data_IF_344091586987
#
_entry.id   IF_344091586987
#
_cell.length_a   1.000
_cell.length_b   1.000
_cell.length_c   1.000
_cell.angle_alpha   90.00
_cell.angle_beta   90.00
_cell.angle_gamma   90.00
#
_symmetry.space_group_name_H-M   'P 1'
#
loop_
_entity.id
_entity.type
_entity.pdbx_description
1 polymer ?
#
# COMPACT_ATOMS: atom_id res chain seq x y z
N UNK A 1 3.66 -0.71 17.50
CA UNK A 1 3.19 -2.09 18.27
C UNK A 1 2.67 -2.90 16.78
N UNK A 2 3.04 -4.01 16.56
CA UNK A 2 2.42 -4.71 14.94
C UNK A 2 1.41 -5.72 16.06
N UNK A 3 0.31 -5.69 15.59
CA UNK A 3 -0.95 -6.49 16.08
C UNK A 3 -1.13 -7.32 15.02
N UNK A 4 -1.70 -8.42 15.41
CA UNK A 4 -1.89 -9.66 14.68
C UNK A 4 -3.27 -9.28 14.75
N UNK A 5 -4.61 -9.55 14.01
CA UNK A 5 -5.54 -9.48 13.74
C UNK A 5 -6.25 -10.73 13.06
N UNK A 6 -6.90 -11.25 14.08
CA UNK A 6 -7.73 -12.76 13.63
C UNK A 6 -8.59 -12.63 13.26
N UNK A 7 -9.00 -12.46 12.10
CA UNK A 7 -10.38 -12.73 11.80
C UNK A 7 -10.42 -13.13 9.91
N UNK A 8 -10.63 -14.42 9.77
CA UNK A 8 -11.11 -14.41 8.08
C UNK A 8 -9.97 -14.22 7.43
N UNK A 9 -9.82 -15.47 6.13
CA UNK A 9 -8.68 -15.16 5.13
C UNK A 9 -8.55 -14.00 4.19
N UNK A 10 -8.71 -12.89 5.08
CA UNK A 10 -8.26 -11.52 3.95
C UNK A 10 -6.79 -11.32 3.92
N UNK A 11 -6.27 -11.46 3.06
CA UNK A 11 -4.42 -11.02 2.55
C UNK A 11 -4.73 -9.29 2.42
N UNK A 12 -4.69 -8.80 3.54
CA UNK A 12 -4.53 -7.46 3.69
C UNK A 12 -2.96 -7.14 4.91
N UNK A 13 -2.94 -6.30 4.77
CA UNK A 13 -2.18 -5.36 5.91
C UNK A 13 -2.30 -3.91 5.85
N UNK A 14 -2.33 -3.34 6.48
CA UNK A 14 -1.95 -1.82 6.90
C UNK A 14 -1.48 -0.96 7.90
N UNK A 15 -0.70 0.19 7.82
CA UNK A 15 -0.01 1.05 8.31
C UNK A 15 -1.08 2.34 8.43
N UNK A 16 -1.21 2.25 10.13
CA UNK A 16 -1.99 3.22 10.09
C UNK A 16 -0.97 4.17 10.89
N UNK A 17 -2.35 5.91 10.80
CA UNK A 17 -1.41 6.90 11.55
C UNK A 17 -1.03 6.53 12.38
N UNK A 18 0.22 7.20 13.12
CA UNK A 18 0.82 6.79 14.26
C UNK A 18 1.41 5.02 14.69
N UNK A 19 2.06 4.91 12.99
CA UNK A 19 3.00 3.94 13.24
C UNK A 19 2.42 2.67 13.81
N UNK A 20 0.93 2.26 13.73
CA UNK A 20 0.38 0.64 13.90
C UNK A 20 0.24 0.18 12.91
N UNK A 21 0.98 -1.77 13.04
CA UNK A 21 0.89 -1.84 11.84
C UNK A 21 0.00 -3.58 12.37
N UNK A 22 -1.16 -3.38 11.14
CA UNK A 22 -1.90 -4.41 11.65
C UNK A 22 -1.76 -5.75 10.58
N UNK A 23 -1.25 -6.99 10.46
CA UNK A 23 -0.90 -7.95 9.52
C UNK A 23 -2.42 -9.00 9.82
N UNK A 24 -2.59 -9.42 8.70
CA UNK A 24 -3.94 -9.70 8.98
C UNK A 24 -3.07 -11.53 8.55
N UNK A 25 -4.47 -12.65 9.44
CA UNK A 25 -3.87 -13.85 8.93
C UNK A 25 -3.72 -14.64 7.98
N UNK A 26 -4.66 -14.15 6.79
CA UNK A 26 -4.28 -14.10 5.54
C UNK A 26 -3.12 -14.07 4.26
N UNK A 27 -2.50 -12.95 5.21
CA UNK A 27 -1.06 -12.79 4.95
C UNK A 27 -0.27 -13.54 4.85
N UNK A 28 0.24 -14.46 5.51
CA UNK A 28 1.12 -15.46 6.36
C UNK A 28 1.22 -16.51 5.71
N UNK A 29 -0.29 -17.10 4.71
CA UNK A 29 -0.04 -17.72 3.86
C UNK A 29 0.51 -17.52 2.51
N UNK A 30 0.61 -16.17 2.52
CA UNK A 30 1.58 -15.72 1.41
C UNK A 30 3.16 -15.37 1.40
N UNK A 31 3.34 -14.76 2.88
CA UNK A 31 4.72 -14.88 3.22
C UNK A 31 5.33 -16.09 3.74
N UNK A 32 4.62 -17.12 3.78
CA UNK A 32 5.27 -18.34 4.25
C UNK A 32 6.03 -18.70 5.58
N UNK A 33 7.19 -17.40 5.71
CA UNK A 33 8.48 -17.45 6.69
C UNK A 33 8.39 -16.08 7.48
N UNK A 34 9.21 -15.87 8.10
CA UNK A 34 10.20 -14.96 8.79
C UNK A 34 10.29 -14.07 7.61
N UNK A 35 11.03 -14.30 6.75
CA UNK A 35 11.60 -13.41 5.80
C UNK A 35 10.85 -13.14 4.84
N UNK A 36 9.67 -13.46 4.95
CA UNK A 36 8.36 -12.83 3.85
C UNK A 36 7.93 -12.09 4.55
N UNK A 37 7.07 -12.39 5.89
CA UNK A 37 6.48 -11.37 6.50
C UNK A 37 7.31 -10.18 7.28
N UNK A 38 9.10 -10.05 6.86
CA UNK A 38 9.64 -8.82 6.97
C UNK A 38 9.79 -7.99 6.02
N UNK A 39 9.40 -8.77 4.87
CA UNK A 39 9.59 -7.71 3.16
C UNK A 39 8.56 -7.38 3.28
N UNK A 40 6.90 -7.99 3.79
CA UNK A 40 5.75 -7.26 3.34
C UNK A 40 5.43 -6.27 5.00
N UNK A 41 5.62 -6.67 6.04
CA UNK A 41 6.43 -5.54 7.51
C UNK A 41 7.39 -4.09 6.93
N UNK A 42 8.42 -4.34 5.99
CA UNK A 42 9.18 -3.08 5.62
C UNK A 42 8.20 -2.68 5.03
N UNK A 43 8.00 -2.70 3.91
CA UNK A 43 7.17 -2.08 2.96
C UNK A 43 6.04 -1.20 3.46
N UNK A 44 5.46 -2.01 4.62
CA UNK A 44 4.23 -0.82 5.34
C UNK A 44 4.93 0.10 5.97
N UNK A 45 6.30 -0.22 6.53
CA UNK A 45 6.99 0.89 7.59
C UNK A 45 7.63 1.89 6.74
N UNK A 46 7.94 1.90 5.48
CA UNK A 46 8.82 2.09 4.71
C UNK A 46 7.22 3.24 3.94
N UNK A 47 5.96 3.05 3.57
CA UNK A 47 4.97 4.14 3.90
C UNK A 47 4.68 4.71 5.24
N UNK A 48 4.65 4.17 6.25
CA UNK A 48 4.61 4.91 7.30
C UNK A 48 6.27 6.09 7.54
N UNK A 49 7.14 5.73 6.79
CA UNK A 49 8.09 6.92 7.09
C UNK A 49 8.35 7.75 5.83
N UNK A 50 7.68 7.43 4.92
CA UNK A 50 7.63 8.12 3.61
C UNK A 50 6.45 9.09 3.34
N UNK A 51 5.36 8.86 5.06
CA UNK A 51 4.42 10.07 4.85
C UNK A 51 3.55 9.62 3.41
N UNK A 52 3.31 8.34 2.95
CA UNK A 52 2.39 8.11 1.80
C UNK A 52 0.89 8.34 2.01
N UNK A 53 0.54 7.73 3.69
CA UNK A 53 -0.89 8.23 3.76
C UNK A 53 -1.43 9.62 3.91
N UNK A 54 -0.59 10.01 4.65
CA UNK A 54 -0.27 11.45 4.70
C UNK A 54 -0.84 12.15 3.64
N UNK A 55 0.43 12.17 2.40
CA UNK A 55 -0.01 12.80 1.66
C UNK A 55 -1.14 12.29 0.32
N UNK A 56 -1.36 11.15 0.43
CA UNK A 56 -2.83 10.40 0.04
C UNK A 56 -4.02 11.29 1.06
N UNK A 57 -4.41 11.43 2.11
CA UNK A 57 -5.15 12.25 2.41
C UNK A 57 -5.15 13.15 2.61
N UNK A 58 -4.22 14.45 2.39
CA UNK A 58 -4.14 15.80 1.86
C UNK A 58 -4.15 16.14 0.26
N UNK A 59 -4.13 14.30 -0.45
CA UNK A 59 -5.02 15.02 -1.88
C UNK A 59 -6.12 14.83 -1.91
N UNK A 60 -7.03 13.81 -0.75
CA UNK A 60 -8.21 13.71 -0.98
C UNK A 60 -9.05 14.61 -0.20
N UNK A 61 -7.93 15.49 0.49
CA UNK A 61 -8.86 16.76 1.29
C UNK A 61 -8.54 17.69 0.05
N UNK A 62 -7.87 17.89 -0.65
CA UNK A 62 -7.45 19.44 -1.87
C UNK A 62 -8.87 19.01 -2.84
N UNK A 63 -9.11 17.64 -3.56
CA UNK A 63 -9.99 17.12 -4.52
C UNK A 63 -11.20 17.32 -4.06
N UNK A 64 -11.74 17.02 -2.37
CA UNK A 64 -12.99 17.54 -1.83
C UNK A 64 -13.05 19.03 -1.82
N UNK A 65 -12.12 19.92 -1.33
CA UNK A 65 -12.11 21.55 -1.41
C UNK A 65 -12.58 21.68 -3.06
N UNK A 66 -11.80 21.24 -3.50
CA UNK A 66 -11.78 21.97 -5.54
C UNK A 66 -13.08 21.40 -5.75
N UNK A 67 -13.50 20.48 -5.48
CA UNK A 67 -14.98 19.74 -6.01
C UNK A 67 -16.14 21.26 -5.25
N UNK A 68 -16.00 21.46 -3.85
CA UNK A 68 -17.07 21.92 -3.00
C UNK A 68 -16.92 23.41 -4.15
N UNK A 69 -15.53 23.91 -4.51
CA UNK A 69 -15.61 25.49 -4.64
C UNK A 69 -15.85 25.90 -6.46
N UNK A 70 -15.77 24.39 -7.05
CA UNK A 70 -16.26 24.33 -8.60
C UNK A 70 -17.68 24.20 -8.25
N UNK A 71 -18.50 23.59 -7.73
CA UNK A 71 -19.84 23.72 -7.45
C UNK A 71 -20.42 25.46 -6.96
N UNK A 72 -19.90 26.27 -5.95
CA UNK A 72 -19.88 27.41 -5.77
C UNK A 72 -19.74 27.68 -7.09
N UNK A 73 -18.47 28.10 -7.95
CA UNK A 73 -18.22 28.59 -9.00
C UNK A 73 -19.37 28.50 -9.95
N UNK A 74 -19.78 27.16 -9.89
CA UNK A 74 -21.03 26.65 -11.15
C UNK A 74 -22.02 26.85 -10.76
N UNK A 75 -22.12 27.51 -9.88
CA UNK A 75 -23.62 28.14 -9.31
C UNK A 75 -24.43 27.14 -8.57
N UNK A 76 -23.66 26.08 -8.30
CA UNK A 76 -24.50 24.65 -7.31
C UNK A 76 -25.01 23.56 -8.50
N UNK A 77 -24.51 23.83 -9.39
CA UNK A 77 -24.44 22.53 -10.87
C UNK A 77 -24.71 21.64 -10.26
N UNK A 78 -22.96 20.78 -9.43
CA UNK A 78 -22.64 19.87 -9.01
C UNK A 78 -23.82 19.18 -8.20
N UNK A 79 -23.90 20.29 -7.11
CA UNK A 79 -25.57 19.69 -5.72
C UNK A 79 -26.78 19.79 -6.64
N UNK A 80 -26.98 20.24 -7.98
CA UNK A 80 -28.09 20.26 -8.84
C UNK A 80 -28.35 18.82 -9.04
N UNK A 81 -27.22 18.02 -9.97
CA UNK A 81 -26.65 16.82 -10.56
C UNK A 81 -27.10 15.54 -9.40
N UNK A 82 -26.85 15.93 -8.50
CA UNK A 82 -27.08 15.12 -7.40
C UNK A 82 -28.21 15.27 -6.52
N UNK A 83 -29.10 15.94 -6.23
CA UNK A 83 -30.31 16.17 -6.41
C UNK A 83 -31.24 15.53 -7.07
N UNK A 84 -31.13 15.69 -8.53
CA UNK A 84 -31.49 14.74 -9.80
C UNK A 84 -31.36 13.59 -10.06
N UNK A 85 -30.24 13.19 -9.78
CA UNK A 85 -29.99 12.05 -9.77
C UNK A 85 -29.78 11.01 -8.82
N UNK A 86 -29.79 11.52 -7.35
CA UNK A 86 -29.51 10.72 -6.15
C UNK A 86 -28.50 10.38 -5.82
N UNK A 87 -27.47 11.03 -6.81
CA UNK A 87 -25.98 9.93 -6.40
C UNK A 87 -25.06 11.17 -5.62
N UNK A 88 -24.43 10.83 -4.98
CA UNK A 88 -23.80 11.98 -4.04
C UNK A 88 -22.15 12.19 -4.76
N UNK A 89 -22.08 12.71 -5.94
CA UNK A 89 -21.09 13.05 -7.00
C UNK A 89 -20.00 13.39 -6.33
N UNK A 90 -20.13 14.57 -5.10
CA UNK A 90 -19.14 15.21 -4.30
C UNK A 90 -18.44 14.01 -3.60
N UNK A 91 -19.88 13.73 -2.36
CA UNK A 91 -18.94 12.47 -1.46
C UNK A 91 -18.38 11.55 -2.35
N UNK A 92 -18.77 10.72 -3.45
CA UNK A 92 -17.85 9.92 -4.20
C UNK A 92 -16.57 10.23 -4.70
N UNK A 93 -16.58 11.43 -5.48
CA UNK A 93 -14.80 12.05 -5.30
C UNK A 93 -14.18 12.26 -4.40
N UNK A 94 -15.02 12.39 -2.87
CA UNK A 94 -14.24 12.46 -1.97
C UNK A 94 -13.91 11.13 -1.49
N UNK A 95 -14.49 10.11 -1.15
CA UNK A 95 -14.21 8.65 -1.52
C UNK A 95 -12.97 7.99 -2.01
N UNK A 96 -13.32 8.49 -3.45
CA UNK A 96 -12.30 8.18 -4.74
C UNK A 96 -11.36 8.94 -4.80
N UNK A 97 -11.01 9.83 -3.82
CA UNK A 97 -9.57 10.88 -3.34
C UNK A 97 -9.23 10.24 -2.44
N UNK A 98 -9.97 9.51 -1.06
CA UNK A 98 -9.22 8.80 0.19
C UNK A 98 -8.78 7.58 0.02
N UNK A 99 -9.64 6.78 -0.79
CA UNK A 99 -9.73 4.81 -0.99
C UNK A 99 -9.05 4.42 -2.41
N UNK A 100 -8.35 6.01 -3.28
CA UNK A 100 -7.58 5.69 -4.43
C UNK A 100 -6.19 4.80 -3.53
N UNK A 101 -5.83 3.52 -4.49
CA UNK A 101 -4.78 3.29 -4.16
C UNK A 101 -3.49 3.61 -3.77
N UNK A 102 -2.69 3.62 -3.59
CA UNK A 102 -0.94 4.42 -3.57
C UNK A 102 -0.69 4.48 -5.32
N UNK A 103 0.04 5.21 -5.35
CA UNK A 103 0.24 5.53 -6.78
C UNK A 103 2.01 4.51 -6.81
N UNK A 104 1.81 4.27 -8.24
CA UNK A 104 2.92 3.48 -8.68
C UNK A 104 4.37 4.19 -8.13
N UNK A 105 4.63 5.15 -8.47
CA UNK A 105 6.01 5.91 -7.55
C UNK A 105 5.97 5.76 -6.09
N UNK A 106 4.94 6.02 -5.63
CA UNK A 106 4.93 5.43 -3.74
C UNK A 106 4.97 4.33 -3.74
N UNK A 107 4.36 3.30 -4.37
CA UNK A 107 4.86 1.47 -4.03
C UNK A 107 6.19 1.26 -4.50
N UNK A 108 6.58 1.81 -5.44
CA UNK A 108 8.01 1.81 -6.16
C UNK A 108 9.27 2.19 -4.75
N UNK A 109 8.91 3.71 -4.30
CA UNK A 109 9.42 3.96 -3.37
C UNK A 109 9.56 3.15 -2.11
N UNK A 110 8.15 2.82 -1.47
CA UNK A 110 8.28 1.81 -0.62
C UNK A 110 8.63 0.67 -0.77
N UNK A 111 8.36 -0.34 -2.25
CA UNK A 111 9.44 -1.57 -2.35
C UNK A 111 11.07 -1.14 -2.00
N UNK A 112 11.26 -0.29 -2.77
CA UNK A 112 13.03 -0.03 -2.30
C UNK A 112 13.35 0.24 -1.08
N UNK A 113 12.68 1.08 -0.13
CA UNK A 113 12.91 1.61 0.98
C UNK A 113 12.39 0.42 2.36
N UNK A 114 11.67 -0.71 2.03
CA UNK A 114 11.00 -1.71 2.51
C UNK A 114 12.38 -2.59 2.69
N UNK A 115 12.64 -2.81 1.28
CA UNK A 115 14.33 -3.94 1.06
C UNK A 115 14.98 -3.50 1.41
N UNK A 116 15.87 -2.28 1.98
CA UNK A 116 17.03 -1.75 2.66
C UNK A 116 16.46 -1.90 4.58
N UNK A 117 15.22 -1.65 4.59
CA UNK A 117 14.79 -2.16 6.37
C UNK A 117 14.96 -3.60 6.41
N UNK A 118 14.32 -4.36 5.52
CA UNK A 118 14.64 -5.74 5.69
C UNK A 118 15.97 -6.10 5.80
N UNK A 119 16.80 -5.43 4.71
CA UNK A 119 18.41 -5.83 4.78
C UNK A 119 19.14 -5.26 5.73
N UNK A 120 18.94 -4.05 6.24
CA UNK A 120 19.59 -3.89 7.24
C UNK A 120 19.06 -4.70 8.91
N UNK A 121 17.96 -5.17 8.86
CA UNK A 121 17.48 -5.86 9.91
C UNK A 121 17.78 -7.39 9.74
N UNK A 122 18.75 -7.94 8.63
CA UNK A 122 19.07 -9.38 8.84
C UNK A 122 18.19 -9.99 8.18
N UNK A 123 17.15 -9.90 7.62
CA UNK A 123 16.58 -10.97 6.81
C UNK A 123 16.66 -10.40 5.53
N UNK A 124 16.44 -12.45 4.52
CA UNK A 124 16.28 -12.12 3.08
C UNK A 124 15.71 -11.21 2.57
N UNK A 125 16.45 -10.65 1.43
CA UNK A 125 15.47 -9.83 0.71
C UNK A 125 14.80 -10.38 -0.57
N UNK A 126 14.83 -11.31 -0.80
CA UNK A 126 15.14 -12.02 -1.90
C UNK A 126 13.93 -12.77 -2.02
N UNK A 127 13.02 -12.78 -0.51
CA UNK A 127 11.76 -13.48 -0.24
C UNK A 127 10.65 -12.31 -0.75
N UNK A 128 11.51 -11.18 -1.08
CA UNK A 128 10.76 -9.77 -1.75
C UNK A 128 9.32 -10.21 -2.81
N UNK A 129 10.60 -10.82 -3.84
CA UNK A 129 10.01 -10.81 -4.96
C UNK A 129 8.86 -12.40 -5.26
N UNK A 130 9.28 -13.36 -4.51
CA UNK A 130 8.64 -14.77 -4.13
C UNK A 130 6.96 -14.12 -3.69
N UNK A 131 7.14 -13.63 -2.86
CA UNK A 131 5.83 -12.74 -1.96
C UNK A 131 4.91 -12.56 -3.14
N UNK A 132 5.66 -11.51 -4.38
CA UNK A 132 4.61 -10.71 -5.28
C UNK A 132 4.48 -11.72 -6.53
N UNK A 133 5.04 -13.11 -6.70
CA UNK A 133 4.76 -14.20 -7.42
C UNK A 133 3.42 -15.01 -6.89
N UNK A 134 4.09 -15.33 -5.40
CA UNK A 134 2.63 -15.85 -4.94
C UNK A 134 1.29 -15.24 -4.86
N UNK A 135 1.54 -14.00 -4.52
CA UNK A 135 0.41 -12.91 -4.58
C UNK A 135 -0.48 -12.75 -6.00
N UNK A 136 0.41 -12.89 -7.49
CA UNK A 136 -0.19 -13.34 -8.34
C UNK A 136 -0.92 -14.73 -8.88
N UNK A 137 -0.35 -15.53 -8.10
CA UNK A 137 -0.63 -17.31 -8.33
C UNK A 137 -2.13 -17.04 -7.65
N UNK A 138 -2.01 -16.56 -5.98
CA UNK A 138 -3.20 -16.36 -5.57
C UNK A 138 -4.87 -16.12 -6.23
N UNK A 139 -4.39 -14.77 -6.92
CA UNK A 139 -5.28 -13.98 -7.97
C UNK A 139 -5.78 -15.03 -9.32
N UNK A 140 -5.23 -15.74 -9.58
CA UNK A 140 -5.60 -16.93 -10.27
C UNK A 140 -6.94 -17.07 -10.52
N UNK A 141 -8.20 -16.72 -10.57
CA UNK A 141 -9.61 -17.30 -10.51
C UNK A 141 -10.31 -17.08 -9.05
N UNK A 142 -9.74 -16.10 -8.25
CA UNK A 142 -10.40 -15.44 -6.81
C UNK A 142 -10.44 -13.90 -7.21
N UNK A 143 -11.23 -12.99 -6.46
CA UNK A 143 -11.21 -11.64 -6.41
C UNK A 143 -10.08 -11.58 -6.02
N UNK A 144 -9.34 -10.12 -6.61
CA UNK A 144 -8.70 -9.43 -6.51
C UNK A 144 -8.16 -9.40 -4.57
N UNK A 145 -7.10 -9.87 -4.37
CA UNK A 145 -6.96 -9.87 -2.73
C UNK A 145 -7.08 -8.37 -2.66
N UNK A 146 -7.35 -8.12 -1.25
CA UNK A 146 -7.74 -7.01 -0.62
C UNK A 146 -6.71 -5.56 -0.69
N UNK A 147 -5.47 -6.34 -0.28
CA UNK A 147 -3.95 -6.08 -0.65
C UNK A 147 -3.36 -5.29 -1.89
N UNK A 148 -4.09 -6.19 -2.71
CA UNK A 148 -3.70 -5.55 -4.28
C UNK A 148 -4.37 -4.48 -4.77
N UNK A 149 -5.85 -4.24 -4.13
CA UNK A 149 -6.74 -3.36 -3.79
C UNK A 149 -5.95 -1.72 -3.23
N UNK A 150 -5.46 -1.86 -2.91
CA UNK A 150 -4.86 -0.84 -1.92
C UNK A 150 -2.98 -0.68 -2.61
N UNK A 151 -2.66 -1.66 -3.08
CA UNK A 151 -1.21 -1.66 -3.30
C UNK A 151 -1.09 -2.59 -5.09
N UNK A 152 -1.52 -1.81 -5.85
CA UNK A 152 -1.57 -2.49 -7.19
C UNK A 152 -0.67 -2.92 -7.28
N UNK A 153 -0.54 -4.40 -8.02
CA UNK A 153 0.76 -5.01 -8.58
C UNK A 153 1.22 -4.92 -10.12
N UNK A 154 2.17 -4.37 -10.55
CA UNK A 154 2.31 -3.95 -12.21
C UNK A 154 4.00 -5.12 -11.64
N UNK A 155 3.46 -6.19 -13.25
CA UNK A 155 4.87 -6.72 -13.59
C UNK A 155 6.39 -5.89 -13.21
N UNK A 156 6.27 -4.64 -13.43
CA UNK A 156 7.19 -3.61 -13.66
C UNK A 156 8.06 -4.08 -12.01
N UNK A 157 7.27 -4.07 -10.93
CA UNK A 157 7.37 -4.15 -9.93
C UNK A 157 8.92 -5.46 -9.50
N UNK A 158 8.09 -6.29 -10.03
CA UNK A 158 8.82 -7.64 -9.79
C UNK A 158 10.33 -7.25 -10.90
N UNK A 159 10.17 -6.66 -11.72
CA UNK A 159 11.48 -6.47 -12.37
C UNK A 159 12.48 -5.66 -11.48
N UNK A 160 11.92 -4.50 -10.99
CA UNK A 160 13.01 -3.50 -9.81
C UNK A 160 13.00 -4.14 -9.22
N UNK A 161 12.59 -5.03 -8.18
CA UNK A 161 12.84 -6.06 -7.13
C UNK A 161 14.06 -6.52 -7.43
N UNK A 162 13.71 -7.32 -8.07
CA UNK A 162 15.10 -8.13 -8.96
C UNK A 162 16.32 -7.59 -9.16
N UNK A 163 16.17 -6.21 -9.94
CA UNK A 163 17.39 -5.44 -10.12
C UNK A 163 17.85 -4.69 -9.09
N UNK A 164 17.49 -4.50 -7.88
CA UNK A 164 17.54 -3.73 -6.69
C UNK A 164 18.48 -4.90 -6.14
N UNK A 165 18.08 -5.71 -5.73
CA UNK A 165 18.45 -7.20 -4.80
C UNK A 165 19.80 -7.10 -4.47
N UNK A 166 20.49 -7.01 -5.34
CA UNK A 166 22.09 -7.44 -5.30
C UNK A 166 22.78 -5.88 -5.02
N UNK A 167 22.02 -5.32 -5.77
CA UNK A 167 22.37 -3.84 -5.22
C UNK A 167 22.58 -3.47 -3.45
N UNK A 168 21.49 -3.99 -3.65
CA UNK A 168 20.76 -3.67 -1.78
C UNK A 168 21.40 -4.24 -0.66
N UNK A 169 21.28 -5.49 -1.16
CA UNK A 169 22.50 -6.45 -0.14
C UNK A 169 24.13 -6.58 -0.05
N UNK A 170 24.63 -5.43 -1.27
CA UNK A 170 26.10 -5.11 -1.45
C UNK A 170 26.08 -3.79 -0.26
N UNK A 171 25.04 -2.48 -0.74
CA UNK A 171 25.40 -1.11 0.18
C UNK A 171 24.46 -1.43 1.12
N UNK A 172 23.43 -2.07 1.65
CA UNK A 172 23.20 -2.28 2.86
C UNK A 172 22.99 -3.54 3.62
N UNK A 173 24.46 -4.01 3.99
CA UNK A 173 24.37 -5.48 4.55
C UNK A 173 23.23 -5.30 6.29
N UNK A 174 23.67 -6.27 7.04
CA UNK A 174 22.48 -6.02 8.29
C UNK A 174 23.96 -5.62 9.19
N UNK A 175 22.86 -4.70 10.24
CA UNK A 175 23.40 -3.91 10.86
C UNK A 175 24.14 -4.76 12.33
N UNK A 176 25.02 -5.30 12.47
CA UNK A 176 25.99 -5.89 13.90
C UNK A 176 25.01 -5.51 15.08
N UNK A 177 23.87 -5.84 15.84
CA UNK A 177 23.70 -5.07 16.67
C UNK A 177 24.59 -6.09 17.75
N UNK A 178 26.12 -5.20 18.67
CA UNK A 178 26.54 -5.38 20.11
C UNK A 178 25.73 -5.41 21.05
#
# INVERSE_FOLDING_TARGET
VASLVGSEMCIRDRCMPGGKIAVYTGMLEVTKNTNGLAAVMGHEIAHAVAKHSVERASRGAILNTGTQLLDIFTGGKLSQVNRATGMDTIGLLSQLGIMNPFTRKQESEADYLGMIFSSLSGYDIRETTKIWERMKEFNKGKSQPEFLSTHPSADNRIKKINEWTNKIILEYPPIKIS
#
